data_IF_576407396392
#
_entry.id   IF_576407396392
#
_cell.length_a   1.000
_cell.length_b   1.000
_cell.length_c   1.000
_cell.angle_alpha   90.00
_cell.angle_beta   90.00
_cell.angle_gamma   90.00
#
_symmetry.space_group_name_H-M   'P 1'
#
loop_
_entity.id
_entity.type
_entity.pdbx_description
1 polymer ?
#
# COMPACT_ATOMS: atom_id res chain seq x y z
N UNK A 1 10.72 -22.67 -24.95
CA UNK A 1 11.06 -21.20 -25.05
C UNK A 1 9.82 -20.47 -24.59
N UNK A 2 9.00 -19.97 -24.92
CA UNK A 2 7.68 -19.42 -24.51
C UNK A 2 7.56 -19.77 -22.78
N UNK A 3 7.93 -20.81 -22.25
CA UNK A 3 7.32 -20.81 -21.10
C UNK A 3 8.76 -20.70 -20.03
N UNK A 4 9.79 -20.72 -20.57
CA UNK A 4 11.20 -20.03 -20.07
C UNK A 4 11.19 -18.46 -19.62
N UNK A 5 10.56 -17.52 -20.86
CA UNK A 5 10.28 -16.81 -20.84
C UNK A 5 9.08 -15.89 -19.99
N UNK A 6 8.15 -17.02 -19.96
CA UNK A 6 7.00 -16.86 -18.88
C UNK A 6 7.15 -16.74 -17.84
N UNK A 7 8.31 -18.08 -16.93
CA UNK A 7 9.10 -17.94 -15.66
C UNK A 7 10.30 -16.78 -15.31
N UNK A 8 11.01 -15.95 -16.44
CA UNK A 8 11.60 -15.15 -16.17
C UNK A 8 10.86 -13.98 -16.14
N UNK A 9 9.72 -13.89 -16.91
CA UNK A 9 8.86 -12.63 -16.21
C UNK A 9 8.12 -12.46 -15.07
N UNK A 10 7.67 -14.13 -15.08
CA UNK A 10 7.16 -14.30 -13.28
C UNK A 10 8.13 -13.61 -12.13
N UNK A 11 9.38 -14.36 -12.28
CA UNK A 11 10.47 -14.09 -11.11
C UNK A 11 10.72 -12.62 -10.95
N UNK A 12 10.89 -12.18 -12.72
CA UNK A 12 11.21 -10.38 -12.20
C UNK A 12 10.13 -9.63 -11.62
N UNK A 13 9.12 -10.50 -11.79
CA UNK A 13 7.72 -9.29 -11.35
C UNK A 13 7.20 -9.73 -9.78
N UNK A 14 7.65 -10.60 -9.45
CA UNK A 14 7.27 -11.02 -7.73
C UNK A 14 8.76 -11.72 -6.95
N UNK A 15 9.72 -10.75 -7.28
CA UNK A 15 11.17 -10.48 -6.45
C UNK A 15 11.72 -9.66 -6.80
N UNK A 16 13.21 -9.69 -5.61
CA UNK A 16 14.05 -8.18 -5.71
C UNK A 16 13.24 -6.72 -5.52
N UNK A 17 13.50 -5.93 -6.84
CA UNK A 17 13.09 -4.55 -6.73
C UNK A 17 11.08 -4.23 -5.88
N UNK A 18 10.45 -5.69 -6.38
CA UNK A 18 8.98 -5.58 -5.78
C UNK A 18 8.81 -5.94 -4.58
N UNK A 19 9.75 -6.54 -3.80
CA UNK A 19 9.98 -6.75 -2.34
C UNK A 19 10.50 -5.95 -1.95
N UNK A 20 11.15 -4.83 -2.26
CA UNK A 20 12.27 -3.65 -1.48
C UNK A 20 11.06 -2.75 -1.39
N UNK A 21 10.38 -2.42 -0.20
CA UNK A 21 9.54 -1.43 0.37
C UNK A 21 10.04 -0.41 0.05
N UNK A 22 11.38 0.40 -0.39
CA UNK A 22 12.05 1.46 -0.08
C UNK A 22 11.92 1.86 -1.96
N UNK A 23 11.13 1.40 -2.84
CA UNK A 23 10.93 1.26 -4.15
C UNK A 23 10.05 2.50 -4.37
N UNK A 24 9.88 3.42 -5.43
CA UNK A 24 8.72 4.39 -5.87
C UNK A 24 7.51 3.58 -6.20
N UNK A 25 6.45 3.45 -5.03
CA UNK A 25 5.25 3.03 -5.85
C UNK A 25 4.64 3.16 -7.24
N UNK A 26 5.01 4.32 -7.00
CA UNK A 26 4.43 5.05 -8.31
C UNK A 26 5.19 4.08 -9.87
N UNK A 27 6.38 4.00 -9.96
CA UNK A 27 7.41 3.38 -11.12
C UNK A 27 6.97 2.11 -10.67
N UNK A 28 6.89 1.11 -9.72
CA UNK A 28 6.30 -0.21 -9.58
C UNK A 28 5.24 -0.22 -10.13
N UNK A 29 3.90 0.49 -10.16
CA UNK A 29 3.02 0.17 -10.42
C UNK A 29 3.28 0.25 -12.41
N UNK A 30 3.87 1.24 -12.23
CA UNK A 30 4.08 1.16 -13.77
C UNK A 30 4.97 -0.10 -14.54
N UNK A 31 5.80 -0.31 -14.00
CA UNK A 31 6.36 -1.66 -14.48
C UNK A 31 5.43 -2.92 -14.24
N UNK A 32 4.79 -3.29 -13.03
CA UNK A 32 3.94 -4.24 -13.15
C UNK A 32 3.16 -4.50 -14.13
N UNK A 33 2.43 -3.12 -14.78
CA UNK A 33 1.60 -2.83 -15.14
C UNK A 33 2.01 -3.34 -16.90
N UNK A 34 3.05 -2.86 -17.02
CA UNK A 34 3.73 -3.37 -18.17
C UNK A 34 4.12 -4.95 -17.79
N UNK A 35 4.85 -5.38 -16.92
CA UNK A 35 4.76 -6.53 -17.07
C UNK A 35 3.16 -8.05 -17.22
N UNK A 36 2.91 -7.26 -16.65
CA UNK A 36 1.32 -7.72 -16.77
C UNK A 36 0.81 -8.08 -18.33
N UNK A 37 0.81 -6.91 -18.73
CA UNK A 37 0.48 -7.08 -20.38
C UNK A 37 1.69 -8.18 -21.38
N UNK A 38 2.94 -8.03 -21.06
CA UNK A 38 3.81 -8.95 -22.12
C UNK A 38 3.56 -10.34 -21.43
N UNK A 39 3.09 -10.34 -19.68
CA UNK A 39 2.17 -12.08 -19.40
C UNK A 39 1.55 -12.96 -20.18
N UNK A 40 0.77 -11.76 -19.87
CA UNK A 40 -0.84 -11.94 -20.88
C UNK A 40 -0.41 -12.21 -22.68
N UNK A 41 0.52 -11.70 -23.10
CA UNK A 41 0.98 -12.01 -24.16
C UNK A 41 1.47 -13.66 -24.38
N UNK A 42 2.69 -13.86 -23.55
CA UNK A 42 2.89 -14.76 -23.34
C UNK A 42 1.81 -15.98 -23.06
N UNK A 43 0.94 -15.91 -22.09
CA UNK A 43 0.36 -16.46 -21.33
C UNK A 43 -0.64 -17.22 -22.52
N UNK A 44 -1.42 -16.16 -23.97
CA UNK A 44 -1.80 -16.37 -24.79
C UNK A 44 -1.35 -17.13 -26.09
N UNK A 45 0.15 -16.95 -26.34
CA UNK A 45 0.72 -17.61 -27.10
C UNK A 45 1.07 -18.98 -26.63
N UNK A 46 1.01 -19.67 -25.25
CA UNK A 46 1.65 -20.80 -24.58
C UNK A 46 -0.13 -21.71 -24.91
N UNK A 47 -1.08 -21.04 -24.59
CA UNK A 47 -2.77 -21.57 -24.88
C UNK A 47 -2.68 -21.56 -25.95
N UNK A 48 -2.11 -21.10 -27.10
CA UNK A 48 -2.66 -21.22 -28.40
C UNK A 48 -1.79 -22.55 -29.17
N UNK A 49 -0.51 -22.27 -28.47
CA UNK A 49 1.02 -23.54 -28.64
C UNK A 49 0.06 -24.78 -28.15
N UNK A 50 -0.48 -25.06 -27.28
CA UNK A 50 -0.76 -26.19 -26.33
C UNK A 50 -2.19 -26.54 -27.18
N UNK A 51 -3.16 -25.76 -27.48
CA UNK A 51 -4.07 -26.40 -28.64
C UNK A 51 -3.67 -26.56 -30.06
N UNK A 52 -2.65 -26.44 -30.56
CA UNK A 52 -2.46 -26.69 -32.02
C UNK A 52 -1.43 -28.70 -31.37
N UNK A 53 -0.66 -28.23 -30.37
CA UNK A 53 -0.16 -29.60 -29.93
C UNK A 53 -1.15 -30.73 -29.99
N UNK A 54 -2.20 -30.15 -29.35
CA UNK A 54 -3.16 -31.64 -29.11
C UNK A 54 -4.17 -31.42 -30.68
N UNK A 55 -4.11 -30.64 -31.35
CA UNK A 55 -5.06 -31.15 -32.60
C UNK A 55 -4.24 -31.63 -33.15
N UNK A 56 -3.08 -31.73 -33.34
CA UNK A 56 -1.60 -32.86 -34.32
C UNK A 56 -1.63 -33.81 -33.89
N UNK A 57 -1.77 -33.96 -32.30
CA UNK A 57 -1.71 -35.19 -31.23
C UNK A 57 -3.03 -36.26 -32.15
N UNK A 58 -4.63 -35.49 -32.24
CA UNK A 58 -5.32 -36.14 -32.54
C UNK A 58 -5.50 -36.88 -34.12
N UNK A 59 -4.30 -36.01 -34.77
CA UNK A 59 -4.61 -36.58 -36.21
C UNK A 59 -3.42 -37.51 -36.31
N UNK A 60 -2.64 -37.43 -35.76
CA UNK A 60 -0.85 -38.88 -35.86
C UNK A 60 -1.28 -39.56 -34.83
N UNK A 61 -1.08 -40.78 -35.87
CA UNK A 61 -0.61 -42.31 -35.23
C UNK A 61 0.87 -42.63 -34.63
N UNK A 62 1.94 -41.54 -34.08
CA UNK A 62 3.38 -41.74 -33.77
C UNK A 62 3.45 -41.06 -32.42
N UNK A 63 4.61 -41.57 -31.69
CA UNK A 63 4.93 -41.47 -30.64
C UNK A 63 5.21 -40.12 -30.37
N UNK A 64 4.16 -39.87 -29.32
CA UNK A 64 4.81 -38.10 -28.61
C UNK A 64 5.99 -38.04 -27.78
N UNK A 65 6.36 -37.21 -28.83
CA UNK A 65 8.29 -37.18 -27.72
C UNK A 65 8.31 -35.63 -27.48
N UNK A 66 8.98 -35.59 -25.97
CA UNK A 66 10.27 -34.93 -25.48
C UNK A 66 9.56 -33.65 -25.68
N UNK A 67 8.53 -33.00 -26.21
CA UNK A 67 8.55 -31.49 -26.09
C UNK A 67 7.11 -30.71 -26.27
N UNK A 68 6.23 -31.89 -25.01
CA UNK A 68 4.70 -31.28 -24.88
C UNK A 68 4.44 -30.26 -23.56
N UNK A 69 4.03 -29.16 -23.52
CA UNK A 69 3.62 -28.56 -23.04
C UNK A 69 3.07 -29.47 -22.08
N UNK A 70 3.21 -29.32 -20.65
CA UNK A 70 1.63 -29.87 -19.74
C UNK A 70 1.10 -29.61 -19.50
N UNK A 71 0.26 -30.68 -18.99
CA UNK A 71 -1.29 -29.79 -18.14
C UNK A 71 -0.87 -29.00 -16.80
N UNK A 72 0.44 -29.35 -16.24
CA UNK A 72 1.31 -28.55 -14.73
C UNK A 72 1.46 -27.23 -15.59
N UNK A 73 2.01 -27.53 -16.91
CA UNK A 73 2.79 -26.22 -17.27
C UNK A 73 1.89 -24.76 -17.59
N UNK A 74 0.71 -25.32 -17.85
CA UNK A 74 -0.17 -24.42 -18.34
C UNK A 74 -0.95 -23.97 -16.57
N UNK A 75 -1.35 -24.90 -15.67
CA UNK A 75 -1.63 -24.44 -14.33
C UNK A 75 -0.56 -23.94 -13.88
N UNK A 76 0.36 -23.68 -13.64
CA UNK A 76 1.75 -22.79 -13.54
C UNK A 76 1.80 -21.30 -14.10
N UNK A 77 1.61 -21.53 -15.08
CA UNK A 77 1.58 -20.51 -15.88
C UNK A 77 0.30 -19.56 -15.30
N UNK A 78 -0.97 -19.89 -15.13
CA UNK A 78 -2.43 -19.55 -14.90
C UNK A 78 -1.96 -18.86 -13.29
N UNK A 79 -1.12 -19.61 -12.38
CA UNK A 79 -1.05 -19.13 -11.09
C UNK A 79 0.16 -18.03 -11.23
N UNK A 80 0.78 -18.10 -11.94
CA UNK A 80 2.35 -17.23 -11.94
C UNK A 80 1.23 -16.00 -12.31
N UNK A 81 0.31 -15.74 -13.37
CA UNK A 81 -0.73 -14.32 -13.76
C UNK A 81 -1.20 -13.89 -12.52
N UNK A 82 -1.66 -14.53 -11.99
CA UNK A 82 -2.51 -14.39 -10.62
C UNK A 82 -1.38 -13.66 -9.58
N UNK A 83 -0.18 -14.34 -9.11
CA UNK A 83 1.09 -14.01 -8.08
C UNK A 83 1.26 -12.28 -8.86
N UNK A 84 1.12 -12.57 -9.83
CA UNK A 84 1.77 -10.90 -10.56
C UNK A 84 0.48 -10.21 -10.55
N UNK A 85 -0.50 -10.30 -10.84
CA UNK A 85 -1.56 -9.32 -10.82
C UNK A 85 -1.94 -8.85 -8.90
N UNK A 86 -1.45 -10.03 -8.25
CA UNK A 86 -1.52 -9.67 -6.46
C UNK A 86 -0.50 -8.68 -6.46
N UNK A 87 0.51 -8.66 -6.97
CA UNK A 87 2.16 -7.94 -6.47
C UNK A 87 1.26 -6.86 -6.78
N UNK A 88 0.73 -6.47 -7.93
CA UNK A 88 0.54 -5.13 -8.86
C UNK A 88 -0.60 -4.38 -8.01
N UNK A 89 -1.29 -4.84 -7.35
CA UNK A 89 -2.74 -4.68 -6.81
C UNK A 89 -1.80 -4.46 -5.06
N UNK A 90 -0.93 -5.07 -4.32
CA UNK A 90 -0.71 -4.57 -3.37
C UNK A 90 0.42 -3.37 -3.72
N UNK A 91 0.89 -3.01 -4.75
CA UNK A 91 1.85 -1.90 -4.90
C UNK A 91 0.62 -0.59 -5.27
N UNK A 92 -0.36 -0.90 -6.04
CA UNK A 92 -1.40 -0.02 -6.26
C UNK A 92 -2.05 0.41 -5.45
N UNK A 93 -2.16 -0.54 -4.01
CA UNK A 93 -2.72 0.33 -2.63
C UNK A 93 -1.62 1.10 -1.77
N UNK A 94 -0.41 1.00 -1.79
CA UNK A 94 0.58 1.38 -1.38
C UNK A 94 1.23 3.09 -2.32
N UNK A 95 0.68 2.85 -3.09
CA UNK A 95 0.77 4.22 -4.41
C UNK A 95 -0.57 5.18 -3.74
N UNK A 96 -1.29 4.52 -3.96
CA UNK A 96 -2.76 5.11 -3.60
C UNK A 96 -2.98 5.93 -2.30
N UNK A 97 -2.51 5.03 -1.15
CA UNK A 97 -2.22 5.55 0.25
C UNK A 97 -1.27 6.68 0.58
N UNK A 98 -0.32 6.29 0.11
CA UNK A 98 0.83 7.48 0.17
C UNK A 98 0.82 8.28 -0.48
N UNK A 99 0.39 8.31 -1.58
CA UNK A 99 -0.46 9.54 -2.52
C UNK A 99 -1.72 10.92 -1.43
N UNK A 100 -2.33 9.64 -1.09
CA UNK A 100 -3.38 10.20 0.23
C UNK A 100 -2.54 10.75 1.20
N UNK A 101 -2.04 9.72 1.74
CA UNK A 101 -1.36 10.33 3.18
C UNK A 101 -0.62 11.53 3.32
N UNK A 102 0.08 11.81 2.26
CA UNK A 102 0.70 13.06 1.64
C UNK A 102 -0.03 14.15 1.17
N UNK A 103 -0.99 14.03 0.52
CA UNK A 103 -2.10 14.95 0.72
C UNK A 103 -2.78 15.79 1.76
N UNK A 104 -3.28 14.77 2.81
CA UNK A 104 -3.72 14.59 3.90
C UNK A 104 -2.43 15.47 4.89
N UNK A 105 -1.15 14.95 5.05
CA UNK A 105 -0.70 15.76 5.73
C UNK A 105 -0.46 17.34 5.13
N UNK A 106 -0.96 17.43 4.06
CA UNK A 106 -0.02 18.72 3.87
C UNK A 106 -1.92 19.53 3.44
N UNK A 107 -2.80 19.18 4.10
CA UNK A 107 -3.83 19.94 4.39
C UNK A 107 -3.68 20.86 5.68
N UNK A 108 -4.44 22.09 5.68
CA UNK A 108 -4.63 22.48 6.71
C UNK A 108 -5.93 21.77 7.81
N UNK A 109 -5.15 22.62 9.25
CA UNK A 109 -6.01 21.61 10.07
C UNK A 109 -7.74 21.59 9.77
N UNK A 110 -7.91 22.98 10.26
CA UNK A 110 -9.03 23.84 9.88
C UNK A 110 -10.05 23.20 8.24
N UNK A 111 -9.33 22.28 7.81
CA UNK A 111 -9.68 22.11 6.43
C UNK A 111 -10.04 20.07 6.39
N UNK A 112 -9.19 19.67 7.64
CA UNK A 112 -9.00 18.45 7.31
C UNK A 112 -10.04 17.33 8.28
N UNK A 113 -10.79 16.17 7.25
CA UNK A 113 -11.75 15.83 7.60
C UNK A 113 -11.50 14.56 8.00
N UNK A 114 -11.73 14.65 9.50
CA UNK A 114 -10.95 13.21 10.42
C UNK A 114 -11.87 12.09 10.41
N UNK A 115 -13.11 11.92 9.94
CA UNK A 115 -13.74 10.80 10.27
C UNK A 115 -13.57 10.18 8.84
N UNK A 116 -13.23 11.21 7.69
CA UNK A 116 -13.58 10.38 6.07
C UNK A 116 -11.90 9.66 6.56
N UNK A 117 -10.85 10.43 7.01
CA UNK A 117 -9.49 9.57 7.02
C UNK A 117 -9.54 8.58 7.56
N UNK A 118 -9.80 8.36 9.28
CA UNK A 118 -10.46 7.26 9.97
C UNK A 118 -11.11 6.01 8.89
N UNK A 119 -12.03 6.36 8.28
CA UNK A 119 -13.31 5.53 7.77
C UNK A 119 -12.12 4.66 6.43
N UNK A 120 -11.18 5.67 6.05
CA UNK A 120 -10.36 4.72 4.74
C UNK A 120 -8.96 4.42 5.32
N UNK A 121 -8.80 4.76 6.79
CA UNK A 121 -7.07 3.93 7.20
C UNK A 121 -7.83 2.88 7.31
N UNK A 122 -8.83 2.73 8.47
CA UNK A 122 -9.68 0.91 8.55
C UNK A 122 -10.17 0.55 7.26
N UNK A 123 -10.18 0.86 6.18
CA UNK A 123 -10.68 0.49 4.71
C UNK A 123 -9.12 -0.51 4.46
N UNK A 124 -8.04 0.34 4.35
CA UNK A 124 -6.51 -0.25 3.84
C UNK A 124 -6.44 -0.95 4.89
N UNK A 125 -6.14 -0.89 6.02
CA UNK A 125 -5.79 -1.51 7.32
C UNK A 125 -6.75 -3.11 6.67
N UNK A 126 -8.16 -3.60 6.74
CA UNK A 126 -8.49 -4.70 5.96
C UNK A 126 -8.23 -5.18 5.08
N UNK A 127 -7.89 -4.40 4.09
CA UNK A 127 -7.44 -4.69 2.65
C UNK A 127 -5.47 -5.60 2.69
N UNK A 128 -4.80 -5.11 3.79
CA UNK A 128 -3.44 -5.32 3.73
C UNK A 128 -3.34 -6.18 5.00
N UNK A 129 -4.39 -6.73 5.66
CA UNK A 129 -4.77 -7.74 6.14
C UNK A 129 -4.61 -9.23 5.20
N UNK A 130 -6.04 -8.68 4.29
CA UNK A 130 -6.72 -9.57 3.37
C UNK A 130 -5.28 -10.12 2.60
N UNK A 131 -4.47 -9.19 2.19
CA UNK A 131 -3.16 -9.73 1.23
C UNK A 131 -2.27 -10.25 2.50
N UNK A 132 -2.01 -9.72 3.40
CA UNK A 132 -1.29 -10.71 4.22
C UNK A 132 -1.49 -12.32 4.25
N UNK A 133 -3.03 -12.50 4.15
CA UNK A 133 -3.29 -14.13 4.10
C UNK A 133 -3.46 -14.55 2.97
N UNK A 134 -3.42 -13.63 1.84
CA UNK A 134 -3.26 -14.26 0.62
C UNK A 134 -1.90 -14.65 0.02
N UNK A 135 -0.59 -14.07 0.64
CA UNK A 135 0.20 -14.14 -0.38
C UNK A 135 1.50 -14.92 1.22
N UNK A 136 1.17 -14.14 2.16
CA UNK A 136 2.73 -14.71 2.89
C UNK A 136 1.99 -13.50 4.39
N UNK A 137 2.09 -13.55 5.32
CA UNK A 137 2.39 -12.56 6.61
C UNK A 137 3.43 -11.74 6.83
N UNK A 138 4.95 -12.81 6.37
CA UNK A 138 5.77 -12.02 6.37
C UNK A 138 6.23 -11.63 4.52
N UNK A 139 5.11 -10.92 4.18
CA UNK A 139 5.47 -10.15 2.84
C UNK A 139 6.00 -8.68 3.77
N UNK A 140 7.36 -8.49 2.84
CA UNK A 140 7.84 -6.95 3.49
C UNK A 140 7.10 -5.76 2.67
N UNK A 141 6.54 -6.09 1.77
CA UNK A 141 5.85 -4.72 1.38
C UNK A 141 4.36 -4.64 1.88
N UNK A 142 4.01 -5.68 2.26
CA UNK A 142 2.41 -5.48 3.03
C UNK A 142 3.09 -5.46 4.74
N UNK A 143 3.85 -5.88 5.15
CA UNK A 143 4.64 -5.49 6.49
C UNK A 143 4.72 -3.59 6.44
N UNK A 144 5.90 -3.34 5.51
CA UNK A 144 5.65 -1.84 4.77
C UNK A 144 4.43 -1.10 4.65
N UNK A 145 3.53 -1.33 4.54
CA UNK A 145 1.95 -0.43 3.85
C UNK A 145 1.83 -0.70 5.28
N UNK A 146 1.57 -1.47 6.22
CA UNK A 146 0.74 -1.64 7.47
C UNK A 146 1.65 -0.62 8.72
N UNK A 147 3.04 -1.03 8.52
CA UNK A 147 3.66 0.38 9.53
C UNK A 147 2.79 1.67 9.12
N UNK A 148 3.23 2.10 7.63
CA UNK A 148 2.73 3.49 7.16
C UNK A 148 1.74 3.61 7.79
N UNK A 149 0.70 2.87 7.27
CA UNK A 149 -1.11 3.14 7.85
C UNK A 149 -0.87 3.41 9.59
N UNK A 150 -0.37 2.76 10.33
CA UNK A 150 -0.36 2.34 12.10
C UNK A 150 0.54 3.62 12.57
N UNK A 151 2.13 4.07 11.64
CA UNK A 151 2.14 5.48 11.89
C UNK A 151 1.30 6.81 11.80
N UNK A 152 0.35 6.83 10.67
CA UNK A 152 -0.42 7.87 10.10
C UNK A 152 -1.56 7.53 11.43
N UNK A 153 -2.32 6.37 11.38
CA UNK A 153 -3.09 6.20 12.43
C UNK A 153 -2.99 7.02 13.91
N UNK A 154 -1.63 6.77 14.15
CA UNK A 154 -1.11 7.50 16.01
C UNK A 154 -1.18 9.27 15.50
N UNK A 155 -0.87 9.44 14.51
CA UNK A 155 -1.41 10.96 14.11
C UNK A 155 -2.55 10.95 14.38
N UNK A 156 -3.52 10.80 13.61
CA UNK A 156 -4.54 10.60 13.11
C UNK A 156 -5.73 10.29 14.84
N UNK A 157 -5.24 9.71 16.08
CA UNK A 157 -5.72 9.50 16.99
C UNK A 157 -5.90 11.37 18.20
N UNK A 158 -4.25 11.33 17.89
CA UNK A 158 -4.15 12.64 18.69
C UNK A 158 -4.81 13.96 17.76
N UNK A 159 -4.71 14.11 16.45
CA UNK A 159 -5.48 14.94 15.57
C UNK A 159 -6.78 14.77 15.76
N UNK A 160 -7.34 13.93 16.35
CA UNK A 160 -9.02 13.85 16.59
C UNK A 160 -9.11 14.21 18.03
N UNK A 161 -8.47 13.84 19.33
CA UNK A 161 -8.75 14.74 20.50
C UNK A 161 -8.32 16.21 20.42
N UNK A 162 -7.31 16.89 19.23
CA UNK A 162 -7.07 18.30 19.35
C UNK A 162 -8.26 19.01 18.17
N UNK A 163 -8.81 18.39 17.53
CA UNK A 163 -9.61 19.11 16.78
C UNK A 163 -11.43 19.04 17.33
N UNK A 164 -11.33 17.62 17.92
CA UNK A 164 -12.85 17.55 18.98
C UNK A 164 -13.26 18.42 19.96
N UNK A 165 -12.67 18.81 20.41
CA UNK A 165 -11.99 20.18 21.78
C UNK A 165 -11.95 21.34 20.86
N UNK A 166 -12.80 22.09 20.95
CA UNK A 166 -12.79 23.72 20.12
C UNK A 166 -11.45 24.58 20.91
N UNK A 167 -10.09 23.71 20.79
CA UNK A 167 -9.11 24.53 21.32
C UNK A 167 -8.46 25.97 21.20
N UNK A 168 -9.47 26.74 22.30
CA UNK A 168 -8.92 28.10 22.64
C UNK A 168 -7.15 28.64 22.61
N UNK A 169 -7.10 30.00 22.07
CA UNK A 169 -5.89 30.44 21.72
C UNK A 169 -4.63 29.85 23.12
N UNK A 170 -5.25 29.70 24.22
CA UNK A 170 -4.35 29.73 25.40
C UNK A 170 -4.14 28.13 25.43
N UNK A 171 -5.05 26.92 25.38
CA UNK A 171 -4.65 25.83 24.68
C UNK A 171 -3.66 25.46 23.45
N UNK A 172 -3.71 26.40 22.76
CA UNK A 172 -2.58 26.06 21.26
C UNK A 172 -1.37 26.58 22.07
N UNK A 173 -1.54 27.55 22.73
CA UNK A 173 0.07 28.25 23.33
C UNK A 173 0.47 27.33 24.21
N UNK A 174 -0.38 26.71 25.03
CA UNK A 174 0.34 25.85 26.24
C UNK A 174 0.82 24.63 25.34
N UNK A 175 0.15 23.86 24.54
CA UNK A 175 0.77 23.04 23.81
C UNK A 175 2.27 22.96 22.95
N UNK A 176 2.22 24.36 22.25
CA UNK A 176 3.57 24.22 21.60
C UNK A 176 4.10 25.01 22.28
N UNK A 177 4.02 25.43 23.60
CA UNK A 177 5.14 25.89 24.72
C UNK A 177 5.58 24.55 25.13
N UNK A 178 5.06 23.31 25.59
CA UNK A 178 5.17 22.69 25.91
C UNK A 178 6.34 21.40 24.99
N UNK A 179 6.30 21.65 23.68
CA UNK A 179 6.95 21.33 22.49
C UNK A 179 8.22 22.22 22.48
N UNK A 180 8.34 23.45 22.76
CA UNK A 180 9.41 24.89 23.01
C UNK A 180 9.43 25.21 21.62
N UNK A 181 7.94 25.79 21.65
CA UNK A 181 8.16 26.20 20.18
C UNK A 181 6.87 27.30 20.85
N UNK A 182 6.70 28.47 19.48
CA UNK A 182 5.71 29.66 19.85
C UNK A 182 4.40 29.60 18.99
N UNK A 183 2.86 29.59 19.49
CA UNK A 183 2.30 29.79 18.89
C UNK A 183 1.66 30.52 17.91
N UNK A 184 1.84 30.81 16.84
CA UNK A 184 0.86 32.11 15.62
C UNK A 184 0.49 32.06 15.61
N UNK A 185 -0.82 32.60 16.39
CA UNK A 185 -2.31 32.02 15.96
C UNK A 185 -2.44 32.58 14.24
N UNK A 186 -2.05 33.51 13.67
CA UNK A 186 -2.35 33.78 12.22
C UNK A 186 -1.80 33.12 11.39
N UNK A 187 -0.85 32.05 11.78
CA UNK A 187 -0.05 30.93 10.57
C UNK A 187 -1.71 30.00 10.70
N UNK A 188 -1.57 29.63 9.50
CA UNK A 188 -2.42 28.71 8.93
C UNK A 188 -1.72 26.95 9.25
N UNK A 189 -1.59 26.51 10.05
CA UNK A 189 -0.75 25.22 9.87
C UNK A 189 -1.46 24.38 9.37
N UNK A 190 -0.48 23.44 8.53
CA UNK A 190 -0.99 22.11 8.27
C UNK A 190 -0.92 21.19 8.88
N UNK A 191 -1.27 19.67 8.86
CA UNK A 191 -0.83 18.42 9.85
C UNK A 191 0.84 18.41 9.70
N UNK A 192 1.25 18.61 8.55
CA UNK A 192 2.49 18.26 8.50
C UNK A 192 3.28 18.97 9.73
N UNK A 193 2.60 20.14 9.48
CA UNK A 193 3.63 21.04 10.46
C UNK A 193 3.74 20.56 11.72
N UNK A 194 2.59 20.23 12.06
CA UNK A 194 2.07 19.67 13.27
C UNK A 194 3.15 18.55 14.02
N UNK A 195 3.44 17.72 12.67
CA UNK A 195 4.10 16.31 12.85
C UNK A 195 5.46 16.46 13.05
N UNK A 196 6.08 18.21 12.25
CA UNK A 196 7.52 18.33 12.24
C UNK A 196 7.62 19.26 13.04
N UNK A 197 6.62 19.66 13.67
CA UNK A 197 7.12 20.33 15.38
C UNK A 197 6.60 19.46 16.53
N UNK A 198 6.85 18.16 16.49
CA UNK A 198 6.52 16.93 17.05
C UNK A 198 4.96 17.29 18.35
N UNK A 199 4.22 18.02 17.92
CA UNK A 199 3.01 18.32 18.12
C UNK A 199 2.03 16.85 18.59
N UNK A 200 2.09 16.26 17.55
CA UNK A 200 1.43 14.93 17.27
C UNK A 200 2.40 13.63 17.97
N UNK A 201 2.89 13.57 18.88
CA UNK A 201 3.96 13.16 20.04
C UNK A 201 2.83 12.06 20.85
N UNK A 202 3.16 10.64 21.12
CA UNK A 202 2.47 10.05 22.38
C UNK A 202 2.71 10.59 23.47
N UNK A 203 4.35 11.60 23.88
CA UNK A 203 4.48 12.08 25.19
C UNK A 203 3.77 13.62 25.72
N UNK A 204 2.66 13.75 24.60
CA UNK A 204 2.04 15.12 24.95
C UNK A 204 1.18 14.32 24.96
N UNK A 205 0.80 13.44 25.28
CA UNK A 205 -0.60 13.08 25.31
C UNK A 205 -1.29 13.51 26.79
N UNK A 206 -0.02 13.26 27.92
CA UNK A 206 -0.44 14.27 29.77
C UNK A 206 -0.78 15.70 29.36
N UNK A 207 -0.44 16.65 28.20
CA UNK A 207 -0.35 17.36 27.61
C UNK A 207 -1.75 17.77 27.39
N UNK A 208 -2.45 16.66 26.45
CA UNK A 208 -3.71 16.53 25.63
C UNK A 208 -4.71 15.98 27.42
N UNK A 209 -4.73 15.33 27.58
CA UNK A 209 -5.18 15.02 29.04
C UNK A 209 -5.31 16.48 29.70
N UNK A 210 -4.53 17.45 30.23
CA UNK A 210 -4.60 18.34 30.77
C UNK A 210 -5.44 19.67 30.27
N UNK A 211 -5.34 19.41 29.26
CA UNK A 211 -6.42 20.22 28.33
C UNK A 211 -7.25 19.60 28.49
N UNK A 212 -7.70 18.78 28.32
CA UNK A 212 -9.41 18.29 28.78
C UNK A 212 -9.63 18.24 29.74
N UNK A 213 -9.21 17.75 30.93
CA UNK A 213 -9.90 18.56 32.20
C UNK A 213 -9.67 19.81 31.94
N UNK A 214 -9.36 20.80 31.93
CA UNK A 214 -9.42 22.24 31.99
C UNK A 214 -10.66 22.92 31.30
N UNK A 215 -10.76 21.85 29.56
CA UNK A 215 -12.16 22.72 29.45
C UNK A 215 -13.35 21.88 30.09
N UNK A 216 -13.12 20.10 30.50
CA UNK A 216 -14.26 19.69 30.93
C UNK A 216 -14.93 20.57 32.11
N UNK A 217 -14.59 21.54 32.71
CA UNK A 217 -14.83 22.14 34.05
C UNK A 217 -14.63 23.78 34.32
#
# INVERSE_FOLDING_TARGET
>A
KFLNQAELLYNQSTSENFLDPTQDPMEMVKQLKKNCIDFMGLEKQLRQYAEWQALLATNSLSPINEDQLENEDIYNVSQWSMEIDLRKDIWKYVEITSSSIKEWKNTFINKFNIHRAQEKLECWMKIADDFKEKISEDDPIVLHWIKMLQDFEQNLELLKKLLSDAMTTEQWKLLFRANGHEYDPHHNYRIQDLIELNILQIENQDVFIQIHKQASG
#
